data_IF_342118296388
#
_entry.id   IF_342118296388
#
_cell.length_a   1.000
_cell.length_b   1.000
_cell.length_c   1.000
_cell.angle_alpha   90.00
_cell.angle_beta   90.00
_cell.angle_gamma   90.00
#
_symmetry.space_group_name_H-M   'P 1'
#
loop_
_entity.id
_entity.type
_entity.pdbx_description
1 polymer ?
#
# COMPACT_ATOMS: atom_id res chain seq x y z
N UNK A 1 23.88 -3.43 -23.13
CA UNK A 1 22.65 -2.31 -22.36
C UNK A 1 23.72 -1.71 -21.29
N UNK A 2 23.89 -0.08 -21.71
CA UNK A 2 24.91 0.71 -20.74
C UNK A 2 24.05 1.32 -19.55
N UNK A 3 24.17 0.34 -18.33
CA UNK A 3 23.65 0.74 -17.34
C UNK A 3 24.32 2.11 -17.23
N UNK A 4 24.01 3.61 -17.02
CA UNK A 4 24.54 4.82 -17.01
C UNK A 4 24.09 4.90 -15.46
N UNK A 5 25.36 4.97 -14.90
CA UNK A 5 24.96 5.80 -13.08
C UNK A 5 24.91 6.80 -13.21
N UNK A 6 24.11 7.60 -14.92
CA UNK A 6 23.46 8.60 -14.58
C UNK A 6 21.87 8.72 -14.80
N UNK A 7 20.98 7.52 -14.94
CA UNK A 7 19.73 7.22 -15.12
C UNK A 7 19.08 7.26 -13.35
N UNK A 8 20.26 7.78 -12.41
CA UNK A 8 19.21 8.55 -11.80
C UNK A 8 18.55 9.41 -11.58
N UNK A 9 17.31 9.85 -11.31
CA UNK A 9 16.47 11.19 -11.40
C UNK A 9 16.83 12.32 -10.47
N UNK A 10 18.18 12.92 -10.96
CA UNK A 10 18.64 13.91 -10.39
C UNK A 10 18.14 15.13 -10.13
N UNK A 11 17.24 15.14 -8.73
CA UNK A 11 16.60 16.16 -8.55
C UNK A 11 17.33 16.99 -8.22
N UNK A 12 17.12 18.22 -9.51
CA UNK A 12 17.94 19.43 -9.29
C UNK A 12 17.19 20.65 -9.72
N UNK A 13 16.94 22.06 -9.93
CA UNK A 13 16.11 23.49 -10.12
C UNK A 13 16.36 23.58 -11.46
N UNK A 14 17.39 23.22 -11.82
CA UNK A 14 17.19 22.80 -13.37
C UNK A 14 16.30 21.96 -14.44
N UNK A 15 16.40 20.80 -13.29
CA UNK A 15 15.59 19.86 -14.19
C UNK A 15 14.05 19.85 -14.31
N UNK A 16 13.62 20.59 -12.68
CA UNK A 16 12.09 20.75 -11.67
C UNK A 16 11.60 21.44 -13.29
N UNK A 17 12.26 22.76 -13.72
CA UNK A 17 12.03 24.00 -14.43
C UNK A 17 11.93 23.64 -15.72
N UNK A 18 12.99 22.68 -16.43
CA UNK A 18 12.73 22.34 -17.46
C UNK A 18 11.21 20.98 -17.74
N UNK A 19 11.04 20.10 -16.62
CA UNK A 19 9.77 19.51 -16.87
C UNK A 19 8.71 20.58 -16.56
N UNK A 20 8.38 21.20 -16.00
CA UNK A 20 7.39 22.59 -15.61
C UNK A 20 7.27 22.85 -17.40
N UNK A 21 7.90 23.39 -18.00
CA UNK A 21 8.03 24.12 -19.00
C UNK A 21 7.63 23.18 -20.18
N UNK A 22 7.71 21.84 -20.09
CA UNK A 22 7.51 20.39 -20.86
C UNK A 22 6.30 19.91 -20.52
N UNK A 23 5.02 20.93 -19.36
CA UNK A 23 3.78 20.32 -18.84
C UNK A 23 4.03 18.90 -17.97
N UNK A 24 5.37 18.60 -17.36
CA UNK A 24 5.79 17.52 -16.67
C UNK A 24 5.62 17.70 -15.70
N UNK A 25 4.93 16.86 -14.81
CA UNK A 25 4.74 17.98 -13.07
C UNK A 25 5.92 17.06 -12.11
N UNK A 26 6.62 17.45 -11.79
CA UNK A 26 7.97 16.95 -10.83
C UNK A 26 6.67 16.80 -9.45
N UNK A 27 6.98 15.11 -8.95
CA UNK A 27 6.09 14.90 -7.81
C UNK A 27 7.36 14.30 -6.69
N UNK A 28 7.45 14.55 -5.70
CA UNK A 28 8.14 13.90 -5.07
C UNK A 28 7.24 12.78 -3.89
N UNK A 29 7.56 11.75 -3.93
CA UNK A 29 6.76 10.75 -2.91
C UNK A 29 7.28 10.97 -1.40
N UNK A 30 6.75 10.85 -0.46
CA UNK A 30 6.99 10.99 0.91
C UNK A 30 6.52 10.01 1.61
N UNK A 31 7.67 9.06 1.91
CA UNK A 31 7.62 7.86 2.59
C UNK A 31 7.17 8.33 4.22
N UNK A 32 5.89 6.81 4.77
CA UNK A 32 5.59 6.84 6.29
C UNK A 32 6.37 6.93 6.96
N UNK A 33 7.58 6.73 7.17
CA UNK A 33 8.65 7.33 8.06
C UNK A 33 8.86 8.71 7.95
N UNK A 34 8.59 9.67 6.94
CA UNK A 34 9.10 10.77 6.54
C UNK A 34 7.56 11.67 7.30
N UNK A 35 6.49 10.76 6.74
CA UNK A 35 4.96 11.24 7.24
C UNK A 35 4.74 11.52 8.59
N UNK A 36 5.34 10.57 9.51
CA UNK A 36 5.36 10.05 11.31
C UNK A 36 6.56 11.01 11.56
N UNK A 37 7.60 11.17 11.15
CA UNK A 37 8.49 12.67 11.71
C UNK A 37 8.09 14.01 11.83
N UNK A 38 7.48 14.09 10.02
CA UNK A 38 6.20 15.65 10.13
C UNK A 38 5.20 15.67 11.29
N UNK A 39 4.59 14.64 11.64
CA UNK A 39 3.77 14.72 12.81
C UNK A 39 4.03 14.66 13.91
N UNK A 40 5.22 14.54 14.22
CA UNK A 40 5.84 14.06 15.80
C UNK A 40 6.63 15.77 15.48
N UNK A 41 6.78 16.41 14.85
CA UNK A 41 7.13 17.63 14.65
C UNK A 41 6.30 18.60 14.73
N UNK A 42 4.91 18.83 13.94
CA UNK A 42 3.49 19.42 15.03
C UNK A 42 3.03 19.38 15.79
N UNK A 43 2.99 17.91 16.53
CA UNK A 43 2.91 17.48 17.48
C UNK A 43 3.48 18.07 18.57
N UNK A 44 4.77 18.79 18.52
CA UNK A 44 5.82 19.28 19.20
C UNK A 44 6.94 18.09 20.07
N UNK A 45 6.44 17.04 19.83
CA UNK A 45 7.05 15.61 20.35
C UNK A 45 8.78 15.51 19.82
N UNK A 46 8.74 16.16 18.95
CA UNK A 46 10.29 16.47 18.43
C UNK A 46 10.42 18.08 18.36
N UNK A 47 11.62 18.54 18.05
CA UNK A 47 12.37 19.79 17.88
C UNK A 47 12.52 19.79 16.59
N UNK A 48 11.84 21.28 15.49
CA UNK A 48 11.96 20.96 14.16
C UNK A 48 13.41 20.78 13.82
N UNK A 49 14.04 22.02 14.85
CA UNK A 49 15.87 22.05 14.20
C UNK A 49 16.66 21.17 14.63
N UNK A 50 16.27 19.64 15.25
CA UNK A 50 17.32 18.93 15.98
C UNK A 50 16.58 17.60 14.80
N UNK A 51 15.56 17.65 14.02
CA UNK A 51 15.26 16.75 13.13
C UNK A 51 16.27 16.64 11.66
N UNK A 52 16.35 15.72 11.44
CA UNK A 52 16.86 15.39 9.88
C UNK A 52 15.58 16.10 8.81
N UNK A 53 14.62 16.40 9.20
CA UNK A 53 13.46 17.11 8.46
C UNK A 53 14.15 18.50 8.06
N UNK A 54 14.99 19.50 8.62
CA UNK A 54 15.15 20.48 8.73
C UNK A 54 15.85 20.64 7.36
N UNK A 55 17.25 19.53 7.15
CA UNK A 55 17.93 19.90 6.09
C UNK A 55 17.50 19.71 4.69
N UNK A 56 16.08 18.66 4.79
CA UNK A 56 15.17 17.97 3.77
C UNK A 56 14.60 19.64 3.29
N UNK A 57 13.95 19.52 3.76
CA UNK A 57 12.92 21.24 4.19
C UNK A 57 13.67 22.71 3.56
N UNK A 58 15.32 22.39 3.75
CA UNK A 58 15.99 23.40 3.29
C UNK A 58 16.11 23.21 1.82
N UNK A 59 16.35 21.96 1.24
CA UNK A 59 16.97 21.51 -0.01
C UNK A 59 15.55 21.53 -0.54
N UNK A 60 14.65 21.49 -0.64
CA UNK A 60 12.97 21.41 -1.36
C UNK A 60 13.06 22.94 -1.28
N UNK A 61 12.88 23.72 -0.41
CA UNK A 61 12.70 25.20 -0.72
C UNK A 61 14.00 26.11 -1.40
N UNK A 62 14.91 25.42 -2.16
CA UNK A 62 15.55 25.84 -3.26
C UNK A 62 14.89 25.05 -4.10
N UNK A 63 14.23 24.47 -4.13
CA UNK A 63 13.50 23.86 -5.58
C UNK A 63 11.98 24.92 -5.57
N UNK A 64 11.94 24.67 -7.08
CA UNK A 64 10.43 25.64 -8.03
C UNK A 64 9.71 24.59 -8.79
N UNK A 65 8.50 24.89 -8.82
CA UNK A 65 7.85 23.57 -9.57
C UNK A 65 7.73 22.29 -8.87
N UNK A 66 7.94 21.88 -8.17
CA UNK A 66 7.82 20.41 -7.57
C UNK A 66 6.64 20.38 -6.28
N UNK A 67 5.78 19.23 -6.30
CA UNK A 67 5.42 18.65 -6.10
C UNK A 67 5.54 17.91 -4.84
N UNK A 68 4.82 17.38 -3.74
CA UNK A 68 4.63 16.96 -2.45
C UNK A 68 3.56 15.86 -2.37
N UNK A 69 3.13 14.46 -2.70
CA UNK A 69 2.09 13.61 -2.00
C UNK A 69 2.82 12.81 -1.12
N UNK A 70 1.93 12.78 -0.05
CA UNK A 70 1.89 11.71 0.68
C UNK A 70 2.55 9.70 -0.30
N UNK A 71 3.27 9.73 0.55
CA UNK A 71 3.45 8.08 -0.64
C UNK A 71 2.18 7.03 0.08
N UNK A 72 2.23 5.87 -0.87
CA UNK A 72 1.13 5.07 -0.92
C UNK A 72 1.11 4.48 0.39
N UNK A 73 1.97 4.60 1.19
CA UNK A 73 2.14 3.48 2.59
C UNK A 73 0.55 3.84 3.79
N UNK A 74 -0.12 5.34 2.97
CA UNK A 74 -1.40 5.52 3.36
C UNK A 74 -2.57 4.96 3.37
N UNK A 75 -1.91 3.66 2.74
CA UNK A 75 -2.91 2.45 1.59
C UNK A 75 -3.39 1.17 3.02
N UNK A 76 -2.69 1.11 3.95
CA UNK A 76 -2.60 0.39 5.26
C UNK A 76 -2.75 0.47 6.36
N UNK A 77 -2.66 1.57 6.77
CA UNK A 77 -2.77 2.13 8.02
C UNK A 77 -4.28 2.51 8.95
N UNK A 78 -4.71 2.73 9.62
CA UNK A 78 -6.12 2.58 10.21
C UNK A 78 -6.90 4.27 9.67
N UNK A 79 -7.46 3.94 9.26
CA UNK A 79 -8.63 5.51 8.77
C UNK A 79 -8.00 6.54 9.85
N UNK A 80 -8.25 6.45 11.03
CA UNK A 80 -8.43 7.57 11.92
C UNK A 80 -6.74 8.23 12.10
N UNK A 81 -6.02 6.92 11.55
CA UNK A 81 -4.25 7.37 11.50
C UNK A 81 -3.99 7.89 10.55
N UNK A 82 -4.68 7.97 9.22
CA UNK A 82 -4.22 8.11 7.50
C UNK A 82 -4.89 9.89 7.94
N UNK A 83 -6.24 10.51 8.69
CA UNK A 83 -6.93 11.57 8.41
C UNK A 83 -6.01 12.43 9.53
N UNK A 84 -5.50 11.99 10.88
CA UNK A 84 -4.41 12.13 11.32
C UNK A 84 -2.94 13.03 10.97
N UNK A 85 -2.34 12.09 10.23
CA UNK A 85 -1.03 11.88 9.38
C UNK A 85 -1.59 13.00 8.55
N UNK A 86 -2.61 13.00 7.25
CA UNK A 86 -2.77 14.10 6.20
C UNK A 86 -3.05 15.63 6.94
N UNK A 87 -3.90 15.80 7.67
CA UNK A 87 -3.58 16.85 8.14
C UNK A 87 -2.73 17.39 9.20
N UNK A 88 -1.43 17.05 9.86
CA UNK A 88 -0.26 16.96 10.31
C UNK A 88 0.35 17.28 8.93
N UNK A 89 0.63 16.28 7.94
CA UNK A 89 1.14 17.02 6.66
C UNK A 89 0.95 18.20 6.45
N UNK A 90 0.00 18.63 6.02
CA UNK A 90 -0.95 19.75 5.71
C UNK A 90 -0.05 21.15 6.52
N UNK A 91 -0.33 20.86 7.64
CA UNK A 91 0.20 21.53 8.71
C UNK A 91 1.35 21.71 8.59
N UNK A 92 2.33 20.78 8.32
CA UNK A 92 4.09 21.34 8.31
C UNK A 92 3.94 21.69 6.78
N UNK A 93 3.55 21.42 5.88
CA UNK A 93 3.59 22.41 4.78
C UNK A 93 3.33 23.66 5.06
N UNK A 94 2.29 24.36 5.62
CA UNK A 94 1.97 25.62 5.66
C UNK A 94 3.29 26.25 6.53
N UNK A 95 3.48 25.60 7.72
CA UNK A 95 4.23 26.08 8.53
C UNK A 95 6.03 26.04 8.11
N UNK A 96 6.42 25.33 7.33
CA UNK A 96 8.11 24.86 6.94
C UNK A 96 8.16 25.26 5.65
N UNK A 97 7.21 25.09 4.74
CA UNK A 97 7.27 25.37 3.23
C UNK A 97 6.21 25.89 2.36
N UNK A 98 6.47 27.21 3.06
CA UNK A 98 5.38 28.17 2.70
C UNK A 98 5.38 28.53 1.32
N UNK A 99 6.48 28.64 0.60
CA UNK A 99 6.49 28.64 -1.19
C UNK A 99 5.85 27.49 -1.96
N UNK A 100 5.78 26.42 -0.80
CA UNK A 100 5.36 25.33 -2.02
C UNK A 100 3.74 25.06 -2.26
N UNK A 101 3.38 25.52 -3.59
CA UNK A 101 1.98 25.40 -4.04
C UNK A 101 1.71 24.01 -4.92
N UNK A 102 1.55 23.38 -3.92
CA UNK A 102 1.05 21.71 -4.12
C UNK A 102 -0.43 21.60 -5.29
N UNK A 103 -0.45 20.65 -4.99
CA UNK A 103 -1.36 20.14 -6.30
C UNK A 103 -2.96 20.53 -6.45
N UNK A 104 -3.15 20.93 -7.29
CA UNK A 104 -4.91 21.40 -7.26
C UNK A 104 -5.87 20.07 -6.63
N UNK A 105 -5.31 19.23 -6.53
CA UNK A 105 -5.98 18.07 -5.69
C UNK A 105 -5.38 18.05 -4.21
N UNK A 106 -4.88 19.46 -3.66
CA UNK A 106 -5.03 18.98 -2.43
C UNK A 106 -6.63 18.75 -2.15
N UNK A 107 -6.66 18.04 -1.31
CA UNK A 107 -7.91 17.46 -0.46
C UNK A 107 -8.26 18.33 0.66
N UNK A 108 -8.63 19.35 0.24
CA UNK A 108 -8.93 20.36 1.44
C UNK A 108 -9.56 19.96 2.01
N UNK A 109 -10.37 18.85 1.63
CA UNK A 109 -11.80 18.28 2.76
C UNK A 109 -11.18 16.50 3.06
N UNK A 110 -10.76 16.53 4.19
CA UNK A 110 -10.70 15.48 4.98
C UNK A 110 -12.11 14.47 4.67
N UNK A 111 -13.09 15.35 4.42
CA UNK A 111 -14.86 14.43 4.39
C UNK A 111 -14.63 13.87 2.84
N UNK A 112 -13.93 14.20 1.64
CA UNK A 112 -13.50 13.53 0.50
C UNK A 112 -13.23 12.71 0.54
N UNK A 113 -11.96 12.14 1.65
CA UNK A 113 -11.07 11.07 1.37
C UNK A 113 -11.70 10.31 2.45
N UNK A 114 -12.49 10.34 3.30
CA UNK A 114 -13.95 9.37 3.80
C UNK A 114 -14.81 8.87 3.13
N UNK A 115 -15.18 9.48 1.57
CA UNK A 115 -16.30 9.16 0.82
C UNK A 115 -15.86 8.38 -0.42
N UNK A 116 -14.61 8.61 -0.93
CA UNK A 116 -14.10 7.56 -2.47
C UNK A 116 -13.63 6.24 -1.87
N UNK A 117 -13.42 5.72 -0.81
CA UNK A 117 -12.97 4.53 -0.61
C UNK A 117 -12.56 3.38 0.64
N UNK A 118 -14.78 3.98 1.02
CA UNK A 118 -14.86 3.41 2.04
C UNK A 118 -15.73 2.20 1.82
N UNK A 119 -15.12 0.60 1.90
CA UNK A 119 -16.11 -0.32 1.38
C UNK A 119 -17.45 -0.64 1.95
N UNK A 120 -17.79 0.15 2.80
CA UNK A 120 -19.20 0.60 3.14
C UNK A 120 -19.49 1.29 1.80
N UNK A 121 -19.09 2.08 1.01
CA UNK A 121 -20.02 2.74 0.28
C UNK A 121 -19.83 2.08 -1.25
N UNK A 122 -18.75 1.26 -1.01
CA UNK A 122 -18.96 0.28 -2.20
C UNK A 122 -20.68 -0.40 -2.57
N UNK A 123 -20.79 -0.12 -4.08
CA UNK A 123 -21.66 -1.07 -4.69
C UNK A 123 -21.64 -3.04 -4.29
N UNK A 124 -22.90 -3.49 -4.45
CA UNK A 124 -22.99 -4.68 -4.15
C UNK A 124 -21.85 -5.71 -4.97
N UNK A 125 -21.72 -5.39 -5.93
CA UNK A 125 -21.12 -5.76 -6.89
C UNK A 125 -19.35 -5.49 -6.45
N UNK A 126 -19.06 -5.01 -6.68
CA UNK A 126 -17.51 -4.19 -6.14
C UNK A 126 -17.38 -4.90 -4.68
N UNK A 127 -18.07 -4.52 -3.54
CA UNK A 127 -18.12 -5.39 -2.17
C UNK A 127 -17.96 -7.13 -2.47
N UNK A 128 -18.72 -7.37 -3.49
CA UNK A 128 -18.45 -9.32 -3.47
C UNK A 128 -17.14 -9.50 -3.95
N UNK A 129 -16.71 -8.61 -4.67
CA UNK A 129 -15.20 -9.11 -5.65
C UNK A 129 -14.08 -8.54 -4.52
N UNK A 130 -14.37 -8.13 -3.47
CA UNK A 130 -13.62 -8.02 -2.70
C UNK A 130 -13.27 -8.53 -1.23
N UNK A 131 -14.69 -9.27 -1.34
CA UNK A 131 -15.27 -10.35 -0.08
C UNK A 131 -14.67 -11.77 -0.42
N UNK A 132 -14.74 -11.91 -1.77
CA UNK A 132 -14.14 -13.29 -2.29
C UNK A 132 -13.09 -13.62 -1.78
N UNK A 133 -11.84 -13.01 -1.98
CA UNK A 133 -10.52 -13.17 -1.29
C UNK A 133 -10.82 -13.56 0.01
N UNK A 134 -11.12 -12.86 1.09
CA UNK A 134 -11.25 -13.03 1.99
C UNK A 134 -12.04 -14.12 2.56
N UNK A 135 -13.13 -14.78 1.61
CA UNK A 135 -14.33 -15.72 1.91
C UNK A 135 -13.07 -16.83 1.68
N UNK A 136 -12.48 -16.92 0.35
CA UNK A 136 -11.13 -18.04 0.27
C UNK A 136 -10.16 -18.11 1.11
N UNK A 137 -10.02 -17.63 1.65
CA UNK A 137 -8.73 -18.14 2.49
C UNK A 137 -9.64 -18.07 4.11
N UNK A 138 -10.68 -17.79 4.78
CA UNK A 138 -11.68 -18.34 5.55
C UNK A 138 -11.90 -19.78 5.28
N UNK A 139 -12.07 -20.07 3.51
CA UNK A 139 -12.74 -21.33 4.10
C UNK A 139 -11.91 -22.27 3.45
N UNK A 140 -10.02 -22.01 3.15
CA UNK A 140 -8.73 -22.61 3.53
C UNK A 140 -8.48 -23.27 4.59
N UNK A 141 -8.73 -22.05 5.80
CA UNK A 141 -8.39 -22.20 6.98
C UNK A 141 -9.03 -23.11 7.79
N UNK A 142 -10.73 -22.69 7.37
CA UNK A 142 -11.83 -23.84 8.07
C UNK A 142 -11.96 -25.51 7.51
N UNK A 143 -11.76 -25.76 6.46
CA UNK A 143 -11.15 -26.33 5.68
C UNK A 143 -9.94 -27.47 6.06
N UNK A 144 -8.76 -26.76 6.21
CA UNK A 144 -7.34 -27.03 7.34
C UNK A 144 -7.61 -27.38 8.27
N UNK A 145 -8.66 -26.93 9.43
CA UNK A 145 -9.04 -27.12 10.77
C UNK A 145 -10.09 -28.39 10.96
N UNK A 146 -10.97 -28.25 10.49
CA UNK A 146 -11.77 -29.56 10.14
C UNK A 146 -11.54 -30.49 9.60
N UNK A 147 -10.63 -30.99 8.55
CA UNK A 147 -10.60 -31.92 7.67
C UNK A 147 -8.88 -32.34 7.70
N UNK A 148 -8.24 -32.24 8.47
CA UNK A 148 -6.74 -32.17 8.56
C UNK A 148 -6.32 -33.98 8.23
N UNK A 149 -7.48 -34.76 8.57
CA UNK A 149 -7.21 -36.55 7.78
C UNK A 149 -7.04 -37.10 6.95
N UNK A 150 -8.38 -36.16 5.79
CA UNK A 150 -8.89 -36.79 4.55
C UNK A 150 -7.69 -36.07 3.98
N UNK A 151 -7.04 -37.15 2.46
CA UNK A 151 -6.41 -36.28 1.61
C UNK A 151 -6.50 -35.47 0.98
N UNK A 152 -4.79 -34.49 0.69
CA UNK A 152 -5.02 -33.33 0.23
C UNK A 152 -6.19 -33.03 -0.90
N UNK A 153 -5.86 -33.93 -2.10
CA UNK A 153 -6.93 -33.98 -3.08
C UNK A 153 -8.67 -33.82 -2.97
N UNK A 154 -8.73 -34.26 -1.76
CA UNK A 154 -10.64 -34.20 -1.05
C UNK A 154 -10.82 -33.16 -0.26
N UNK A 155 -9.58 -32.18 0.46
CA UNK A 155 -9.52 -30.85 0.94
C UNK A 155 -9.79 -30.04 -0.38
N UNK A 156 -9.10 -30.37 -1.03
CA UNK A 156 -9.03 -29.41 -1.98
C UNK A 156 -10.29 -29.42 -3.12
N UNK A 157 -11.07 -30.26 -2.97
CA UNK A 157 -12.17 -30.96 -4.27
C UNK A 157 -13.34 -29.82 -3.28
N UNK A 158 -13.39 -30.28 -1.89
CA UNK A 158 -13.85 -29.38 -0.93
C UNK A 158 -14.24 -27.66 -1.01
N UNK A 159 -13.25 -27.48 -1.11
CA UNK A 159 -12.65 -26.12 -1.55
C UNK A 159 -13.10 -25.40 -2.63
N UNK A 160 -12.67 -26.07 -4.17
CA UNK A 160 -13.22 -26.08 -4.63
C UNK A 160 -14.98 -25.68 -5.34
N UNK A 161 -15.17 -27.16 -4.71
CA UNK A 161 -17.18 -27.55 -4.85
C UNK A 161 -17.42 -25.45 -4.03
N UNK A 162 -17.16 -25.46 -2.91
CA UNK A 162 -17.17 -24.32 -2.06
C UNK A 162 -17.68 -23.22 -2.99
N UNK A 163 -16.32 -23.40 -3.32
CA UNK A 163 -15.74 -21.50 -3.94
C UNK A 163 -17.05 -21.96 -5.80
N UNK A 164 -16.82 -22.70 -6.51
CA UNK A 164 -18.14 -22.78 -7.38
C UNK A 164 -19.07 -22.66 -7.13
N UNK A 165 -20.01 -23.52 -5.83
CA UNK A 165 -21.48 -23.62 -6.12
C UNK A 165 -21.94 -22.95 -4.95
N UNK A 166 -21.39 -22.64 -4.02
CA UNK A 166 -21.62 -21.56 -3.18
C UNK A 166 -21.09 -19.98 -3.06
N UNK A 167 -20.47 -19.70 -3.33
CA UNK A 167 -19.21 -18.40 -3.43
C UNK A 167 -19.54 -17.88 -5.00
N UNK A 168 -19.96 -18.94 -5.79
CA UNK A 168 -20.36 -18.49 -7.43
C UNK A 168 -18.85 -17.68 -8.15
N UNK A 169 -18.19 -18.01 -7.62
CA UNK A 169 -16.43 -17.56 -7.98
C UNK A 169 -15.54 -18.47 -7.82
N UNK A 170 -14.32 -18.65 -8.45
CA UNK A 170 -13.42 -19.12 -8.23
C UNK A 170 -12.05 -18.03 -8.63
N UNK A 171 -11.49 -17.44 -8.05
CA UNK A 171 -10.43 -17.17 -7.80
C UNK A 171 -8.54 -17.91 -7.82
N UNK A 172 -7.88 -17.14 -9.23
CA UNK A 172 -7.15 -18.12 -9.64
C UNK A 172 -5.56 -17.90 -8.15
N UNK A 173 -6.03 -17.12 -8.01
CA UNK A 173 -4.55 -17.07 -7.20
C UNK A 173 -4.92 -17.77 -5.65
N UNK A 174 -5.85 -17.44 -5.40
CA UNK A 174 -6.30 -17.91 -4.12
C UNK A 174 -6.67 -19.92 -4.27
N UNK A 175 -6.66 -20.75 -5.06
CA UNK A 175 -6.55 -21.92 -5.82
C UNK A 175 -5.21 -22.46 -5.89
N UNK A 176 -4.37 -21.64 -6.59
CA UNK A 176 -3.31 -21.77 -5.73
C UNK A 176 -2.36 -21.60 -4.55
N UNK A 177 -3.05 -20.93 -3.94
CA UNK A 177 -2.57 -20.54 -2.31
C UNK A 177 -3.56 -21.90 -2.18
N UNK A 178 -4.81 -22.41 -1.78
CA UNK A 178 -5.53 -23.19 -1.54
C UNK A 178 -4.65 -24.74 -2.12
N UNK A 179 -4.10 -24.83 -3.67
CA UNK A 179 -3.00 -26.04 -3.36
C UNK A 179 -2.10 -26.42 -2.80
N UNK A 180 -1.19 -25.20 -2.31
CA UNK A 180 0.19 -25.45 -1.52
C UNK A 180 -0.67 -25.36 0.10
N UNK A 181 -1.29 -24.69 0.22
CA UNK A 181 -1.83 -24.93 2.00
C UNK A 181 -2.11 -26.43 2.29
N UNK A 182 -2.96 -26.80 1.53
CA UNK A 182 -3.44 -28.54 1.38
C UNK A 182 -2.41 -29.50 1.00
N UNK A 183 -1.34 -29.79 0.54
CA UNK A 183 -0.41 -30.36 0.14
C UNK A 183 0.14 -31.10 1.58
N UNK A 184 0.05 -31.94 1.47
CA UNK A 184 1.22 -33.42 2.94
C UNK A 184 2.39 -33.12 1.98
N UNK A 185 3.46 -32.16 2.48
CA UNK A 185 4.73 -32.87 2.68
C UNK A 185 5.32 -33.99 2.75
N UNK A 186 4.52 -34.43 4.39
CA UNK A 186 4.99 -35.71 4.81
C UNK A 186 4.60 -37.05 3.81
N UNK A 187 3.92 -36.79 3.11
CA UNK A 187 3.99 -38.03 2.13
C UNK A 187 4.87 -37.95 1.10
N UNK A 188 5.87 -37.16 0.81
CA UNK A 188 6.94 -36.92 0.01
C UNK A 188 8.29 -37.59 0.74
N UNK A 189 8.32 -37.13 1.79
CA UNK A 189 9.49 -37.50 3.30
C UNK A 189 9.03 -39.54 2.97
N UNK A 190 8.34 -39.71 2.72
CA UNK A 190 8.57 -41.27 2.84
C UNK A 190 8.77 -42.03 1.08
N UNK A 191 9.38 -41.30 0.00
CA UNK A 191 9.24 -41.75 -1.18
C UNK A 191 11.15 -41.98 -1.11
N UNK A 192 11.68 -40.45 -0.20
CA UNK A 192 13.13 -40.56 -0.53
C UNK A 192 13.89 -40.70 0.13
N UNK A 193 13.25 -42.00 0.97
CA UNK A 193 14.35 -43.21 1.82
C UNK A 193 13.70 -44.10 1.33
N UNK A 194 13.25 -44.37 0.52
CA UNK A 194 12.99 -45.62 -0.62
C UNK A 194 13.96 -45.62 -2.07
N UNK A 195 14.86 -44.44 -2.03
CA UNK A 195 15.87 -44.28 -2.77
C UNK A 195 17.14 -44.42 -2.46
N UNK A 196 17.06 -44.67 -0.95
CA UNK A 196 18.67 -45.05 -0.87
C UNK A 196 18.82 -46.28 -0.55
#
# INVERSE_FOLDING_TARGET
MRNSLYDFPILTSKRCRENHYKNIKTTILVDLNILAEMSRIIENKVAYHTSYLALLVKSLNELKYIFLSPGLALMEANEEYKIKMHKNFNLFLVKYLSRFYDAHNLVNDVAELKNFQNFINLNSQEKFHYNISYLSLLKINFINKQFKEPPSFTRFKKYITYMAFEANNISALETEIAKFTFFDYSAFKNHSSQLR
#
